data_IF_640610170562
#
_entry.id   IF_640610170562
#
_cell.length_a   1.000
_cell.length_b   1.000
_cell.length_c   1.000
_cell.angle_alpha   90.00
_cell.angle_beta   90.00
_cell.angle_gamma   90.00
#
_symmetry.space_group_name_H-M   'P 1'
#
loop_
_entity.id
_entity.type
_entity.pdbx_description
1 polymer ?
#
# COMPACT_ATOMS: atom_id res chain seq x y z
N UNK A 1 12.98 17.57 15.85
CA UNK A 1 11.99 16.38 16.12
C UNK A 1 12.08 15.50 14.59
N UNK A 2 13.37 15.10 14.34
CA UNK A 2 13.71 14.00 12.84
C UNK A 2 12.98 12.39 13.32
N UNK A 3 13.60 12.04 15.05
CA UNK A 3 13.70 10.50 14.96
C UNK A 3 11.84 9.82 14.73
N UNK A 4 10.73 10.99 15.45
CA UNK A 4 9.70 10.28 15.15
C UNK A 4 9.01 10.14 13.62
N UNK A 5 9.68 10.86 12.61
CA UNK A 5 9.55 11.01 11.19
C UNK A 5 10.11 9.91 10.54
N UNK A 6 11.52 9.55 10.94
CA UNK A 6 11.91 8.28 10.70
C UNK A 6 11.18 6.69 10.75
N UNK A 7 10.76 6.95 12.28
CA UNK A 7 10.46 5.86 12.40
C UNK A 7 8.85 4.94 11.53
N UNK A 8 8.09 6.57 11.08
CA UNK A 8 6.86 6.23 10.39
C UNK A 8 7.54 5.70 9.23
N UNK A 9 8.46 6.31 8.54
CA UNK A 9 8.90 5.62 6.78
C UNK A 9 9.05 4.62 7.27
N UNK A 10 9.82 3.66 8.58
CA UNK A 10 10.29 2.81 8.57
C UNK A 10 9.07 1.23 8.70
N UNK A 11 7.82 2.01 9.36
CA UNK A 11 6.79 1.36 9.38
C UNK A 11 6.14 0.82 8.60
N UNK A 12 5.51 2.36 7.54
CA UNK A 12 4.94 2.40 6.24
C UNK A 12 6.01 1.74 5.05
N UNK A 13 7.30 1.60 5.09
CA UNK A 13 7.90 0.47 4.20
C UNK A 13 7.89 -1.04 4.68
N UNK A 14 8.28 -1.00 5.87
CA UNK A 14 8.05 -2.71 6.01
C UNK A 14 6.15 -2.99 5.40
N UNK A 15 5.06 -2.21 6.15
CA UNK A 15 3.72 -2.37 5.31
C UNK A 15 3.41 -3.07 4.37
N UNK A 16 4.17 -2.06 2.94
CA UNK A 16 4.28 -2.15 1.66
C UNK A 16 5.24 -3.59 1.12
N UNK A 17 6.59 -3.39 1.94
CA UNK A 17 7.31 -4.81 1.44
C UNK A 17 6.57 -6.16 2.05
N UNK A 18 5.95 -6.35 2.69
CA UNK A 18 5.25 -7.44 3.42
C UNK A 18 4.01 -7.60 2.39
N UNK A 19 3.61 -6.62 1.31
CA UNK A 19 2.88 -6.90 0.39
C UNK A 19 2.99 -7.40 -1.21
N UNK A 20 4.84 -7.14 -1.11
CA UNK A 20 5.62 -7.16 -2.02
C UNK A 20 6.60 -8.18 -2.13
N UNK A 21 6.62 -8.94 -0.99
CA UNK A 21 7.23 -10.31 -0.65
C UNK A 21 6.57 -11.71 -1.11
N UNK A 22 5.92 -11.22 -2.09
CA UNK A 22 5.23 -13.05 -2.36
C UNK A 22 6.06 -13.39 -3.21
N UNK A 23 7.54 -13.07 -3.47
CA UNK A 23 8.30 -13.92 -4.75
C UNK A 23 9.37 -12.79 -5.20
N UNK A 24 8.71 -11.36 -5.23
CA UNK A 24 9.21 -10.84 -6.59
C UNK A 24 10.41 -9.86 -5.51
N UNK A 25 12.16 -10.52 -5.89
CA UNK A 25 13.16 -9.79 -5.76
C UNK A 25 12.99 -8.01 -7.00
N UNK A 26 13.08 -7.41 -6.24
CA UNK A 26 13.21 -6.19 -7.57
C UNK A 26 14.08 -5.86 -8.08
N UNK A 27 14.68 -6.80 -8.77
CA UNK A 27 15.91 -6.70 -9.80
C UNK A 27 15.34 -5.94 -11.50
N UNK A 28 15.66 -5.04 -11.77
CA UNK A 28 15.84 -4.00 -12.83
C UNK A 28 14.95 -3.25 -13.07
N UNK A 29 15.35 -2.32 -13.82
CA UNK A 29 14.41 -1.09 -14.34
C UNK A 29 13.03 -1.37 -14.65
N UNK A 30 13.23 -2.69 -15.69
CA UNK A 30 11.80 -2.96 -16.50
C UNK A 30 10.78 -3.55 -15.28
N UNK A 31 10.87 -4.35 -14.38
CA UNK A 31 10.15 -4.78 -13.30
C UNK A 31 9.90 -3.99 -12.30
N UNK A 32 10.75 -2.51 -12.15
CA UNK A 32 9.89 -1.85 -11.43
C UNK A 32 8.90 -1.13 -11.94
N UNK A 33 8.68 -0.83 -13.61
CA UNK A 33 8.25 0.06 -14.28
C UNK A 33 6.58 -1.10 -14.54
N UNK A 34 6.87 -2.48 -14.45
CA UNK A 34 5.46 -3.50 -14.71
C UNK A 34 5.11 -3.60 -13.04
N UNK A 35 5.94 -3.37 -11.84
CA UNK A 35 4.98 -3.37 -10.48
C UNK A 35 4.30 -2.08 -10.46
N UNK A 36 4.80 -1.18 -11.08
CA UNK A 36 4.32 0.75 -11.06
C UNK A 36 3.14 0.48 -11.83
N UNK A 37 2.82 -0.58 -12.76
CA UNK A 37 1.52 -0.84 -13.32
C UNK A 37 1.05 -1.52 -13.09
N UNK A 38 0.91 -2.54 -12.22
CA UNK A 38 0.11 -3.34 -11.52
C UNK A 38 -0.52 -2.79 -10.37
N UNK A 39 0.37 -1.93 -9.83
CA UNK A 39 0.19 -1.54 -8.62
C UNK A 39 -0.86 -0.20 -9.12
N UNK A 40 -0.79 0.31 -10.01
CA UNK A 40 -1.57 1.52 -10.90
C UNK A 40 -3.00 0.63 -11.12
N UNK A 41 -3.01 -0.77 -11.89
CA UNK A 41 -4.19 -1.22 -12.24
C UNK A 41 -5.02 -1.68 -10.72
N UNK A 42 -3.99 -2.46 -9.46
CA UNK A 42 -4.84 -2.74 -8.52
C UNK A 42 -5.50 -1.49 -7.71
N UNK A 43 -4.66 -0.14 -7.67
CA UNK A 43 -5.69 0.80 -7.19
C UNK A 43 -7.16 1.05 -8.37
N UNK A 44 -7.00 0.81 -9.34
CA UNK A 44 -7.90 0.86 -10.14
C UNK A 44 -9.12 0.24 -9.75
N UNK A 45 -9.07 -0.99 -9.04
CA UNK A 45 -10.03 -1.87 -8.99
C UNK A 45 -10.63 -1.72 -7.29
N UNK A 46 -10.04 -0.61 -6.91
CA UNK A 46 -10.31 0.12 -5.15
C UNK A 46 -11.52 1.28 -5.46
N UNK A 47 -12.47 1.31 -4.44
CA UNK A 47 -13.25 2.28 -4.15
C UNK A 47 -12.92 3.19 -4.30
N UNK A 48 -13.65 4.36 -4.46
CA UNK A 48 -13.08 5.67 -4.45
C UNK A 48 -12.30 5.89 -2.48
N UNK A 49 -12.82 5.55 -1.41
CA UNK A 49 -12.66 5.76 -0.28
C UNK A 49 -11.28 4.50 0.26
N UNK A 50 -11.84 3.64 -0.20
CA UNK A 50 -10.21 2.69 -0.03
C UNK A 50 -8.60 3.16 -0.54
N UNK A 51 -8.91 4.01 -1.84
CA UNK A 51 -7.68 4.56 -2.79
C UNK A 51 -7.68 5.73 -2.48
N UNK A 52 -8.42 6.19 -1.60
CA UNK A 52 -7.94 7.59 -1.27
C UNK A 52 -6.89 6.95 0.36
N UNK A 53 -7.29 6.45 0.93
CA UNK A 53 -6.67 5.58 2.19
C UNK A 53 -5.75 5.18 2.16
N UNK A 54 -5.67 4.72 0.85
CA UNK A 54 -4.23 3.54 0.66
C UNK A 54 -2.68 4.91 -0.37
N UNK A 55 -3.53 5.75 -0.62
CA UNK A 55 -2.53 6.79 -1.39
C UNK A 55 -1.96 7.98 -0.51
N UNK A 56 -3.19 8.09 0.71
CA UNK A 56 -3.07 8.87 1.81
C UNK A 56 -1.55 8.23 2.37
N UNK A 57 -1.66 6.95 3.21
CA UNK A 57 -0.67 5.55 3.29
C UNK A 57 0.73 5.98 2.72
N UNK A 58 0.65 5.64 1.74
CA UNK A 58 2.16 4.75 1.21
C UNK A 58 2.35 6.29 -0.16
N UNK A 59 1.78 7.14 -0.52
CA UNK A 59 2.24 8.18 -1.68
C UNK A 59 3.06 9.41 -0.93
N UNK A 60 1.86 9.92 0.21
CA UNK A 60 1.78 10.86 0.60
C UNK A 60 2.22 10.46 2.70
N UNK A 61 2.91 9.52 2.56
CA UNK A 61 3.65 8.66 4.13
C UNK A 61 2.62 9.37 5.23
N UNK A 62 1.12 9.27 5.27
CA UNK A 62 0.79 10.00 6.30
C UNK A 62 0.45 9.01 7.05
N UNK A 63 0.19 9.23 8.75
CA UNK A 63 -0.11 8.38 9.56
C UNK A 63 -1.74 7.79 9.54
N UNK A 64 -2.21 6.75 10.34
CA UNK A 64 -3.21 6.44 10.75
C UNK A 64 -3.99 7.63 11.30
N UNK A 65 -3.69 8.41 12.02
CA UNK A 65 -4.48 9.37 12.68
C UNK A 65 -4.51 11.00 11.85
N UNK A 66 -3.59 11.02 11.22
CA UNK A 66 -3.89 12.35 10.55
C UNK A 66 -4.62 11.83 8.99
N UNK A 67 -4.93 10.43 8.56
CA UNK A 67 -5.83 10.09 7.54
C UNK A 67 -7.35 10.09 8.07
N UNK A 68 -7.52 9.43 9.23
CA UNK A 68 -8.60 9.48 9.90
C UNK A 68 -9.25 10.85 10.08
N UNK A 69 -8.62 11.81 10.60
CA UNK A 69 -8.68 12.88 10.42
C UNK A 69 -9.08 14.11 9.21
N UNK A 70 -8.23 13.36 8.03
CA UNK A 70 -8.17 14.27 6.73
C UNK A 70 -10.16 13.87 6.35
N UNK A 71 -10.55 12.53 6.91
CA UNK A 71 -11.50 11.95 6.19
C UNK A 71 -12.74 11.71 7.76
N UNK A 72 -12.79 12.45 7.91
CA UNK A 72 -13.96 12.33 9.42
C UNK A 72 -14.59 10.97 9.42
N UNK A 73 -12.47 10.51 10.09
CA UNK A 73 -13.44 9.06 10.44
C UNK A 73 -12.29 8.59 11.85
N UNK A 74 -12.87 7.49 12.29
CA UNK A 74 -12.33 6.68 13.36
C UNK A 74 -10.49 6.19 13.05
N UNK A 75 -9.74 6.35 13.59
CA UNK A 75 -8.34 5.46 13.04
C UNK A 75 -8.66 4.34 13.42
N UNK A 76 -9.38 3.79 14.23
CA UNK A 76 -9.53 2.22 14.15
C UNK A 76 -9.92 1.97 12.22
N UNK A 77 -11.28 2.63 12.25
CA UNK A 77 -11.86 2.53 10.90
C UNK A 77 -10.71 2.58 9.46
N UNK A 78 -9.65 3.78 9.63
CA UNK A 78 -8.36 3.93 8.92
C UNK A 78 -7.53 2.75 8.72
N UNK A 79 -7.30 2.14 10.19
CA UNK A 79 -6.21 0.75 10.01
C UNK A 79 -7.18 -0.60 9.39
N UNK A 80 -8.71 -0.55 9.30
CA UNK A 80 -9.27 -1.87 8.99
C UNK A 80 -9.24 -1.31 7.79
N UNK A 81 -9.39 -0.43 7.26
CA UNK A 81 -9.65 -0.48 5.95
C UNK A 81 -8.04 -0.79 5.22
N UNK A 82 -6.81 -0.07 5.43
CA UNK A 82 -5.67 -0.09 5.13
C UNK A 82 -5.44 -1.78 5.89
N UNK A 83 -5.48 -2.36 6.32
CA UNK A 83 -5.48 -4.15 6.11
C UNK A 83 -6.02 -4.47 5.56
N UNK A 84 -7.17 -5.00 5.08
CA UNK A 84 -7.95 -5.29 4.28
C UNK A 84 -7.78 -5.12 2.59
N UNK A 85 -7.16 -4.01 2.49
CA UNK A 85 -6.22 -3.28 0.97
C UNK A 85 -5.02 -3.43 1.06
N UNK A 86 -4.32 -3.95 2.34
CA UNK A 86 -3.05 -4.44 1.88
C UNK A 86 -3.17 -6.24 1.71
N UNK A 87 -4.67 -6.98 2.08
CA UNK A 87 -4.61 -8.23 1.38
C UNK A 87 -4.77 -8.47 0.45
N UNK A 88 -5.97 -7.59 0.16
CA UNK A 88 -6.21 -7.73 -1.56
C UNK A 88 -5.39 -7.22 -2.29
N UNK A 89 -3.96 -6.31 -2.10
CA UNK A 89 -3.44 -6.02 -2.61
C UNK A 89 -2.13 -7.41 -2.78
N UNK A 90 -1.98 -8.26 -1.54
CA UNK A 90 -1.18 -9.36 -1.56
C UNK A 90 -1.41 -10.51 -2.29
N UNK A 91 -3.02 -10.70 -2.44
CA UNK A 91 -3.97 -11.64 -3.37
C UNK A 91 -3.75 -11.50 -4.79
N UNK A 92 -3.82 -9.74 -5.29
CA UNK A 92 -3.90 -9.29 -6.12
C UNK A 92 -2.46 -9.81 -6.88
N UNK A 93 -0.96 -9.29 -6.50
CA UNK A 93 -0.38 -9.77 -6.93
C UNK A 93 0.32 -11.63 -7.11
N UNK A 94 -0.13 -12.17 -6.08
CA UNK A 94 -0.10 -13.69 -6.47
C UNK A 94 -0.83 -14.42 -7.30
N UNK A 95 -2.00 -13.81 -7.65
CA UNK A 95 -2.52 -14.18 -8.83
C UNK A 95 -2.24 -13.60 -10.19
N UNK A 96 -1.65 -12.28 -10.43
CA UNK A 96 -1.01 -11.77 -11.55
C UNK A 96 0.29 -12.78 -11.67
N UNK A 97 0.96 -13.53 -10.37
CA UNK A 97 2.43 -14.18 -11.14
C UNK A 97 1.95 -15.38 -11.13
N UNK A 98 0.73 -16.14 -11.18
CA UNK A 98 -0.06 -17.19 -11.44
C UNK A 98 -0.58 -17.43 -12.88
N UNK A 99 -0.72 -16.09 -13.54
CA UNK A 99 -1.40 -15.95 -15.09
C UNK A 99 0.03 -15.87 -15.95
N UNK A 100 1.04 -15.36 -15.20
CA UNK A 100 2.16 -15.34 -16.48
C UNK A 100 3.33 -16.52 -17.07
N UNK A 101 2.43 -17.78 -16.44
CA UNK A 101 2.98 -18.68 -16.89
C UNK A 101 1.81 -19.87 -17.88
#
# INVERSE_FOLDING_TARGET
>A
TAQKRNRQYDVILEEIADCLDSGRSVEGEILARELAGELNAFLGTLNSRDRIIFVQRYWYCLSVSEIAENLHMTPNAARVCLHRTREKLKQYLKQAERGSL
#
